data_IF_590120262311
#
_entry.id   IF_590120262311
#
_cell.length_a   1.000
_cell.length_b   1.000
_cell.length_c   1.000
_cell.angle_alpha   90.00
_cell.angle_beta   90.00
_cell.angle_gamma   90.00
#
_symmetry.space_group_name_H-M   'P 1'
#
loop_
_entity.id
_entity.type
_entity.pdbx_description
1 polymer ?
#
# COMPACT_ATOMS: atom_id res chain seq x y z
N UNK A 1 -11.02 5.97 26.04
CA UNK A 1 -9.24 6.45 25.19
C UNK A 1 -9.73 6.78 24.07
N UNK A 2 -8.98 7.20 23.12
CA UNK A 2 -8.46 7.79 21.88
C UNK A 2 -8.22 6.71 21.00
N UNK A 3 -9.25 6.05 19.84
CA UNK A 3 -9.01 5.05 18.86
C UNK A 3 -7.67 5.46 18.32
N UNK A 4 -7.01 4.79 18.06
CA UNK A 4 -5.76 4.48 17.36
C UNK A 4 -5.90 4.80 15.91
N UNK A 5 -4.75 5.29 15.12
CA UNK A 5 -5.07 6.21 13.69
C UNK A 5 -4.43 5.15 12.81
N UNK A 6 -4.77 4.96 11.49
CA UNK A 6 -4.31 4.47 10.39
C UNK A 6 -4.35 5.15 9.61
N UNK A 7 -2.74 5.87 8.69
CA UNK A 7 -2.75 6.51 7.64
C UNK A 7 -2.34 5.68 6.73
N UNK A 8 -3.66 5.61 5.07
CA UNK A 8 -3.53 4.42 4.01
C UNK A 8 -2.78 5.79 2.83
N UNK A 9 -1.63 5.48 2.35
CA UNK A 9 -1.78 6.36 1.03
C UNK A 9 -2.30 5.24 -0.16
N UNK A 10 -2.84 6.29 -1.17
CA UNK A 10 -3.71 6.25 -2.19
C UNK A 10 -5.08 5.08 -1.77
N UNK A 11 -5.69 5.30 -0.34
CA UNK A 11 -6.83 5.01 0.04
C UNK A 11 -8.43 4.95 -0.75
N UNK A 12 -8.53 5.44 -1.48
CA UNK A 12 -9.27 5.59 -2.49
C UNK A 12 -10.57 4.74 -3.18
N UNK A 13 -9.39 3.19 -3.51
CA UNK A 13 -9.26 2.25 -4.60
C UNK A 13 -8.63 1.19 -3.76
N UNK A 14 -9.37 0.43 -4.77
CA UNK A 14 -8.82 -1.12 -4.64
C UNK A 14 -8.30 -1.71 -3.35
N UNK A 15 -7.23 -1.94 -3.54
CA UNK A 15 -6.69 -2.44 -2.28
C UNK A 15 -6.21 -1.59 -1.14
N UNK A 16 -6.50 -0.22 -1.40
CA UNK A 16 -5.93 0.68 -0.09
C UNK A 16 -7.25 1.13 0.08
N UNK A 17 -8.79 1.09 -0.54
CA UNK A 17 -10.43 1.72 0.26
C UNK A 17 -10.49 0.31 1.19
N UNK A 18 -10.07 -1.34 0.36
CA UNK A 18 -10.25 -2.10 1.24
C UNK A 18 -9.82 -2.26 2.74
N UNK A 19 -8.47 -1.97 2.57
CA UNK A 19 -7.55 -1.94 3.86
C UNK A 19 -8.04 -0.63 4.70
N UNK A 20 -8.51 0.21 4.29
CA UNK A 20 -9.00 1.79 4.83
C UNK A 20 -10.19 1.12 5.52
N UNK A 21 -11.54 0.16 5.12
CA UNK A 21 -13.01 -0.22 5.63
C UNK A 21 -12.59 -1.07 6.56
N UNK A 22 -11.46 -2.17 6.38
CA UNK A 22 -10.96 -3.07 7.03
C UNK A 22 -10.33 -2.92 8.45
N UNK A 23 -9.43 -1.55 8.35
CA UNK A 23 -8.96 -1.40 9.62
C UNK A 23 -9.95 -0.24 10.26
N UNK A 24 -10.93 0.44 10.18
CA UNK A 24 -12.30 0.80 10.60
C UNK A 24 -12.85 0.10 11.43
N UNK A 25 -12.94 -1.11 10.51
CA UNK A 25 -13.61 -2.15 11.34
C UNK A 25 -12.82 -3.09 12.53
N UNK A 26 -11.58 -2.99 12.36
CA UNK A 26 -10.59 -3.67 13.48
C UNK A 26 -10.59 -2.43 14.39
N UNK A 27 -10.88 -1.61 14.27
CA UNK A 27 -11.31 -0.08 15.64
C UNK A 27 -10.16 1.19 15.32
N UNK A 28 -9.64 1.51 14.23
CA UNK A 28 -8.71 2.40 14.03
C UNK A 28 -9.59 3.22 13.13
N UNK A 29 -9.18 5.14 13.64
CA UNK A 29 -9.77 6.00 13.06
C UNK A 29 -8.92 6.39 11.81
N UNK A 30 -9.78 6.21 10.29
CA UNK A 30 -8.52 6.45 9.25
C UNK A 30 -8.61 7.45 8.69
N UNK A 31 -6.83 8.33 8.49
CA UNK A 31 -6.87 8.86 7.52
C UNK A 31 -6.22 8.39 6.18
N UNK A 32 -7.16 8.27 4.73
CA UNK A 32 -6.25 8.42 3.95
C UNK A 32 -6.38 9.24 3.16
N UNK A 33 -5.21 9.05 1.49
CA UNK A 33 -4.69 9.79 0.87
C UNK A 33 -5.31 9.33 -0.56
N UNK A 34 -5.50 10.21 -1.61
CA UNK A 34 -5.71 9.97 -3.23
C UNK A 34 -5.42 11.27 -4.05
N UNK A 35 -5.00 11.23 -4.85
CA UNK A 35 -4.41 11.57 -5.81
C UNK A 35 -5.46 12.52 -6.77
N UNK A 36 -6.19 11.53 -8.00
CA UNK A 36 -7.18 11.88 -8.75
C UNK A 36 -8.18 11.60 -8.43
N UNK A 37 -8.64 10.39 -7.50
CA UNK A 37 -9.82 9.63 -7.04
C UNK A 37 -10.95 10.28 -6.09
N UNK A 38 -11.16 11.71 -5.82
CA UNK A 38 -11.69 12.50 -4.96
C UNK A 38 -13.33 11.34 -4.73
N UNK A 39 -14.16 11.80 -5.28
CA UNK A 39 -15.35 10.75 -5.30
C UNK A 39 -15.26 8.91 -4.57
N UNK A 40 -14.65 8.21 -5.09
CA UNK A 40 -14.04 7.08 -4.63
C UNK A 40 -13.56 7.17 -3.15
N UNK A 41 -12.33 8.05 -2.84
CA UNK A 41 -12.48 8.78 -1.45
C UNK A 41 -13.42 9.09 -0.80
N UNK A 42 -14.15 9.49 -0.98
CA UNK A 42 -15.40 10.41 -0.21
C UNK A 42 -16.42 9.29 -0.33
N UNK A 43 -16.44 8.68 -1.08
CA UNK A 43 -17.45 7.45 -0.74
C UNK A 43 -16.79 6.04 0.07
N UNK A 44 -15.20 5.89 0.36
CA UNK A 44 -15.07 4.94 1.59
C UNK A 44 -14.94 5.62 2.66
N UNK A 45 -15.04 7.28 3.08
CA UNK A 45 -15.16 7.80 3.58
C UNK A 45 -16.64 7.72 4.53
N UNK A 46 -17.31 7.79 3.71
CA UNK A 46 -18.58 8.24 4.04
C UNK A 46 -18.98 6.55 4.60
N UNK A 47 -18.58 5.47 3.68
CA UNK A 47 -18.89 4.22 3.95
C UNK A 47 -18.42 3.92 5.48
N UNK A 48 -17.11 4.78 6.05
CA UNK A 48 -16.69 4.22 7.33
C UNK A 48 -17.52 4.96 8.49
N UNK A 49 -17.75 6.36 7.91
CA UNK A 49 -18.51 7.27 8.84
C UNK A 49 -20.33 7.06 9.32
N UNK A 50 -20.59 6.09 8.37
CA UNK A 50 -22.21 5.29 8.56
C UNK A 50 -21.64 4.64 9.31
N UNK A 51 -21.00 3.41 9.49
CA UNK A 51 -20.41 2.55 10.75
C UNK A 51 -20.51 3.06 12.33
N UNK A 52 -20.43 4.63 12.06
CA UNK A 52 -19.75 4.87 13.46
C UNK A 52 -18.52 5.61 13.89
N UNK A 53 -17.72 5.40 12.84
CA UNK A 53 -16.08 4.94 12.79
C UNK A 53 -15.76 7.18 12.29
N UNK A 54 -14.59 7.37 12.61
CA UNK A 54 -14.12 8.27 12.15
C UNK A 54 -13.19 8.34 10.53
N UNK A 55 -13.20 8.66 10.11
CA UNK A 55 -12.21 8.80 8.69
C UNK A 55 -12.31 10.13 8.16
N UNK A 56 -11.25 10.28 7.72
CA UNK A 56 -10.56 11.66 6.53
C UNK A 56 -9.80 10.86 5.24
N UNK A 57 -10.41 11.72 4.16
CA UNK A 57 -9.85 11.58 2.76
C UNK A 57 -8.97 12.83 2.72
N UNK A 58 -7.65 13.06 2.25
CA UNK A 58 -7.03 14.13 1.91
C UNK A 58 -6.13 14.04 0.50
N UNK A 59 -6.08 15.12 -0.40
CA UNK A 59 -5.28 14.99 -1.80
C UNK A 59 -4.15 15.11 -1.68
N UNK A 60 -3.40 14.09 -1.95
CA UNK A 60 -1.97 14.56 -1.77
C UNK A 60 -1.52 13.75 -2.98
N UNK A 61 -0.78 14.28 -3.82
CA UNK A 61 0.08 13.72 -4.86
C UNK A 61 1.62 12.67 -3.96
N UNK A 62 1.50 11.29 -3.80
CA UNK A 62 2.79 11.57 -3.47
C UNK A 62 3.99 11.70 -4.28
N UNK A 63 4.11 11.61 -5.05
CA UNK A 63 5.19 12.27 -6.37
C UNK A 63 5.56 13.56 -6.01
N UNK A 64 4.91 14.67 -5.42
CA UNK A 64 5.05 15.95 -4.80
C UNK A 64 5.21 16.31 -3.75
N UNK A 65 6.31 16.42 -3.26
CA UNK A 65 6.90 16.63 -2.34
C UNK A 65 6.93 17.81 -1.42
N UNK A 66 6.02 18.63 -1.66
CA UNK A 66 5.34 19.47 -1.44
C UNK A 66 3.92 19.58 -0.77
N UNK A 67 3.34 18.72 -1.29
CA UNK A 67 2.32 18.11 -1.14
C UNK A 67 2.66 16.69 -0.07
N UNK A 68 3.07 16.17 -0.28
CA UNK A 68 3.38 14.85 1.42
C UNK A 68 4.52 15.85 3.00
N UNK A 69 4.91 17.03 2.29
CA UNK A 69 5.05 18.11 3.14
C UNK A 69 3.72 18.77 3.78
N UNK A 70 3.07 19.01 3.17
CA UNK A 70 1.63 19.61 4.11
C UNK A 70 0.41 18.40 4.59
N UNK A 71 0.83 16.94 4.39
CA UNK A 71 0.50 16.42 5.04
C UNK A 71 0.84 15.91 6.22
N UNK A 72 2.50 15.86 6.21
CA UNK A 72 2.88 16.12 7.63
C UNK A 72 2.81 16.99 8.56
N UNK A 73 1.99 18.10 8.14
CA UNK A 73 1.69 19.43 9.54
C UNK A 73 -0.03 19.06 9.08
N UNK A 74 -0.35 18.05 8.68
CA UNK A 74 -2.35 17.81 8.73
C UNK A 74 -2.56 18.08 10.68
N UNK A 75 -3.32 18.39 10.97
CA UNK A 75 -3.94 18.57 12.31
C UNK A 75 -4.29 16.98 12.69
N UNK A 76 -4.67 16.29 11.41
CA UNK A 76 -4.79 14.56 12.81
C UNK A 76 -3.31 14.20 12.37
N UNK A 77 -2.52 14.32 11.97
CA UNK A 77 -0.75 14.04 12.81
C UNK A 77 -0.59 14.00 14.23
N UNK A 78 -1.39 15.28 14.65
CA UNK A 78 -0.85 15.47 16.42
C UNK A 78 -1.90 14.23 17.13
N UNK A 79 -2.59 13.39 16.56
CA UNK A 79 -3.42 12.53 17.16
C UNK A 79 -2.36 11.50 17.43
N UNK A 80 -1.21 11.25 16.77
CA UNK A 80 -0.10 10.06 16.65
C UNK A 80 -1.11 9.12 15.50
N UNK A 81 0.38 8.76 15.22
CA UNK A 81 -0.15 7.34 13.94
C UNK A 81 0.67 6.15 14.32
N UNK A 82 -0.85 5.20 14.46
CA UNK A 82 -0.14 3.85 14.79
C UNK A 82 0.09 2.85 13.92
N UNK A 83 -0.59 3.24 12.70
CA UNK A 83 -0.46 2.43 11.47
C UNK A 83 -0.28 2.83 10.38
N UNK A 84 0.74 3.29 9.02
CA UNK A 84 1.47 3.41 7.73
C UNK A 84 0.97 2.32 7.00
N UNK A 85 0.09 2.67 6.10
CA UNK A 85 -0.25 1.84 5.04
C UNK A 85 0.41 2.93 3.80
N UNK A 86 1.79 2.52 3.36
CA UNK A 86 2.04 2.49 1.91
C UNK A 86 2.00 1.95 0.68
N UNK A 87 0.56 2.42 0.37
CA UNK A 87 -0.17 1.44 -0.45
C UNK A 87 -0.58 1.94 -2.36
N UNK A 88 0.26 3.23 -2.20
CA UNK A 88 0.23 4.52 -3.47
C UNK A 88 0.90 3.50 -4.74
N UNK A 89 0.56 3.94 -5.52
CA UNK A 89 1.57 3.41 -6.54
C UNK A 89 1.13 3.81 -8.27
N UNK A 90 1.97 3.64 -9.10
CA UNK A 90 1.70 3.39 -10.83
C UNK A 90 2.10 2.27 -11.14
N UNK A 91 1.72 1.86 -12.09
CA UNK A 91 1.35 0.46 -12.97
C UNK A 91 1.56 1.09 -14.38
N UNK A 92 2.14 1.57 -15.28
CA UNK A 92 2.08 1.26 -16.81
C UNK A 92 2.66 -0.06 -17.69
N UNK A 93 1.89 -0.48 -18.32
CA UNK A 93 2.52 -1.79 -19.21
C UNK A 93 2.95 -1.50 -20.50
N UNK A 94 4.43 -1.46 -20.19
CA UNK A 94 5.46 -0.94 -21.10
C UNK A 94 6.76 -2.19 -21.16
N UNK A 95 6.48 -2.97 -22.48
CA UNK A 95 7.68 -3.72 -22.40
C UNK A 95 9.05 -3.46 -22.49
N UNK A 96 9.67 -4.08 -21.48
CA UNK A 96 11.01 -4.52 -20.72
C UNK A 96 11.79 -2.94 -22.40
N UNK A 97 12.17 -3.75 -23.51
CA UNK A 97 12.71 -3.34 -24.45
C UNK A 97 12.12 -1.95 -24.98
N UNK A 98 11.17 -1.53 -24.75
CA UNK A 98 10.55 0.14 -24.95
C UNK A 98 10.51 1.09 -24.01
N UNK A 99 10.69 0.50 -22.82
CA UNK A 99 10.90 1.27 -21.36
C UNK A 99 12.14 2.38 -21.67
N UNK A 100 11.46 3.98 -21.85
CA UNK A 100 12.13 4.98 -22.08
C UNK A 100 12.52 5.06 -20.29
N UNK A 101 13.85 6.07 -20.40
CA UNK A 101 14.14 6.42 -18.50
C UNK A 101 13.39 7.71 -18.69
N UNK A 102 12.37 8.00 -18.78
CA UNK A 102 11.61 9.12 -18.10
C UNK A 102 10.29 7.88 -17.67
N UNK A 103 9.75 7.16 -18.25
CA UNK A 103 8.93 6.03 -18.24
C UNK A 103 9.55 5.43 -16.20
N UNK A 104 11.00 4.98 -16.37
CA UNK A 104 11.83 4.66 -15.29
C UNK A 104 11.69 5.48 -14.20
N UNK A 105 11.79 6.65 -14.19
CA UNK A 105 11.76 7.96 -13.67
C UNK A 105 10.70 8.23 -12.94
N UNK A 106 9.56 8.49 -13.69
CA UNK A 106 8.15 8.66 -13.30
C UNK A 106 7.77 7.56 -12.68
N UNK A 107 7.47 6.14 -12.48
CA UNK A 107 7.51 4.85 -12.07
C UNK A 107 8.37 5.13 -10.63
N UNK A 108 9.38 5.01 -10.44
CA UNK A 108 10.57 5.29 -9.55
C UNK A 108 9.87 6.39 -8.58
N UNK A 109 9.70 7.49 -8.97
CA UNK A 109 9.29 8.60 -8.60
C UNK A 109 8.09 8.58 -7.58
N UNK A 110 6.99 8.10 -8.22
CA UNK A 110 5.66 7.64 -7.36
C UNK A 110 5.73 7.06 -6.47
N UNK A 111 6.45 5.19 -6.67
CA UNK A 111 6.42 4.02 -6.32
C UNK A 111 6.95 4.11 -5.22
N UNK A 112 8.47 4.93 -5.20
CA UNK A 112 9.56 4.34 -4.23
C UNK A 112 10.00 5.85 -3.36
N UNK A 113 10.28 7.03 -4.31
CA UNK A 113 10.11 8.23 -3.44
C UNK A 113 9.57 8.54 -3.00
N UNK A 114 8.25 8.91 -3.61
CA UNK A 114 6.84 9.20 -2.76
C UNK A 114 6.55 8.06 -1.73
N UNK A 115 7.17 7.45 -1.68
CA UNK A 115 6.69 6.08 -0.44
C UNK A 115 7.63 6.76 0.68
N UNK A 116 8.74 7.30 0.10
CA UNK A 116 9.78 7.88 1.51
C UNK A 116 9.58 8.80 1.84
N UNK A 117 9.19 9.22 0.64
CA UNK A 117 8.74 11.05 1.02
C UNK A 117 8.03 11.31 2.20
N UNK A 118 6.69 10.04 1.73
CA UNK A 118 5.33 10.02 2.62
C UNK A 118 6.04 9.64 4.19
N UNK A 119 7.08 8.82 4.54
CA UNK A 119 7.21 8.29 5.66
C UNK A 119 8.35 9.31 6.32
N UNK A 120 9.18 9.63 5.55
CA UNK A 120 10.08 11.04 6.08
C UNK A 120 9.16 12.12 6.84
N UNK A 121 8.22 12.44 6.04
CA UNK A 121 7.12 13.75 6.78
C UNK A 121 6.21 13.78 7.80
N UNK A 122 5.59 11.69 8.25
CA UNK A 122 4.89 11.12 8.98
C UNK A 122 5.84 10.93 10.35
N UNK A 123 6.99 10.11 10.07
CA UNK A 123 8.08 9.49 10.88
C UNK A 123 7.86 10.35 12.53
N UNK A 124 8.06 11.35 12.66
CA UNK A 124 7.56 11.87 14.06
C UNK A 124 6.71 11.82 14.61
N UNK A 125 5.71 11.51 14.18
CA UNK A 125 4.24 11.49 14.31
C UNK A 125 3.63 9.96 14.40
N UNK A 126 4.60 9.06 14.59
CA UNK A 126 4.64 7.81 14.85
C UNK A 126 4.41 7.02 16.08
N UNK A 127 3.48 6.71 17.04
CA UNK A 127 3.63 6.05 17.75
C UNK A 127 4.88 5.13 18.41
N UNK A 128 4.93 4.98 19.36
CA UNK A 128 6.31 3.96 19.65
C UNK A 128 6.10 2.67 19.40
N UNK A 129 4.88 2.38 19.44
CA UNK A 129 4.68 0.87 18.37
C UNK A 129 4.04 1.19 17.34
N UNK A 130 4.44 1.97 16.77
CA UNK A 130 3.47 1.78 15.45
C UNK A 130 3.99 0.44 14.31
N UNK A 131 3.04 0.02 13.61
CA UNK A 131 3.25 -0.62 12.61
C UNK A 131 3.08 -0.21 11.23
N UNK A 132 4.23 -0.62 10.35
CA UNK A 132 3.81 0.05 8.80
C UNK A 132 4.12 -1.50 7.74
N UNK A 133 2.86 -1.04 6.99
CA UNK A 133 2.73 -2.01 5.86
C UNK A 133 3.42 -1.46 4.44
N UNK A 134 4.62 -1.80 3.88
CA UNK A 134 5.11 -1.42 2.51
C UNK A 134 3.97 -1.75 1.24
N UNK A 135 2.98 -1.80 0.49
CA UNK A 135 2.38 -3.05 -0.51
C UNK A 135 3.20 -2.64 -1.48
N UNK A 136 4.36 -3.27 -1.75
CA UNK A 136 5.31 -4.62 -2.82
C UNK A 136 4.23 -4.68 -3.78
N UNK A 137 4.80 -5.67 -4.39
CA UNK A 137 4.32 -6.57 -5.70
C UNK A 137 5.69 -8.22 -5.68
N UNK A 138 5.01 -9.25 -6.15
CA UNK A 138 5.66 -10.30 -6.51
C UNK A 138 6.54 -10.14 -7.41
N UNK A 139 5.93 -9.23 -8.32
CA UNK A 139 6.71 -8.46 -9.53
C UNK A 139 7.95 -7.79 -9.32
N UNK A 140 8.08 -7.12 -7.80
CA UNK A 140 9.20 -6.96 -7.14
C UNK A 140 10.56 -8.08 -6.85
N UNK A 141 10.51 -9.25 -6.79
CA UNK A 141 10.87 -10.33 -6.47
C UNK A 141 11.29 -10.75 -8.22
N UNK A 142 10.24 -11.37 -8.66
CA UNK A 142 10.31 -12.44 -10.26
C UNK A 142 10.67 -11.29 -11.17
N UNK A 143 10.41 -9.96 -11.15
CA UNK A 143 10.42 -9.44 -12.73
C UNK A 143 9.17 -9.48 -13.37
N UNK A 144 8.94 -8.68 -14.63
CA UNK A 144 8.34 -8.76 -15.34
C UNK A 144 8.45 -8.51 -16.72
N UNK A 145 8.44 -8.95 -17.67
CA UNK A 145 8.90 -8.25 -19.09
C UNK A 145 7.75 -7.29 -20.23
N UNK A 146 6.92 -7.29 -18.93
CA UNK A 146 5.99 -5.81 -19.40
C UNK A 146 5.89 -4.77 -18.02
N UNK A 147 6.76 -4.14 -17.51
CA UNK A 147 6.88 -3.62 -16.57
C UNK A 147 8.00 -3.30 -15.31
N UNK A 148 9.79 -3.72 -16.31
CA UNK A 148 10.28 -3.62 -15.55
C UNK A 148 10.80 -2.41 -14.70
N UNK A 149 10.59 -1.42 -15.26
CA UNK A 149 10.29 -0.55 -13.88
C UNK A 149 9.49 -0.26 -12.86
N UNK A 150 8.56 -1.03 -13.03
CA UNK A 150 7.33 -1.32 -12.07
C UNK A 150 8.26 -2.07 -10.81
N UNK A 151 8.51 -3.32 -11.32
CA UNK A 151 9.39 -4.46 -10.94
C UNK A 151 10.61 -3.82 -10.10
N UNK A 152 11.47 -2.67 -10.51
CA UNK A 152 12.44 -2.34 -9.84
C UNK A 152 12.19 -1.49 -8.81
N UNK A 153 11.02 -0.51 -8.85
CA UNK A 153 10.58 0.21 -8.06
C UNK A 153 10.07 -1.05 -6.58
N UNK A 154 9.19 -1.34 -6.85
CA UNK A 154 9.11 -2.79 -5.81
C UNK A 154 10.02 -3.20 -5.45
N UNK A 155 10.83 -3.86 -6.15
CA UNK A 155 12.10 -4.41 -5.34
C UNK A 155 13.03 -3.14 -4.40
N UNK A 156 13.00 -2.12 -4.94
CA UNK A 156 13.82 -0.80 -4.26
C UNK A 156 12.70 -0.83 -3.37
N UNK A 157 11.40 -0.66 -2.89
CA UNK A 157 10.40 -0.49 -1.63
C UNK A 157 10.52 -1.36 -0.76
N UNK A 158 10.55 -2.66 -1.19
CA UNK A 158 10.71 -4.02 -0.67
C UNK A 158 12.52 -4.23 -0.07
N UNK A 159 13.44 -3.57 -0.61
CA UNK A 159 14.60 -3.76 0.55
C UNK A 159 15.00 -2.30 1.41
N UNK A 160 14.59 -1.00 0.79
CA UNK A 160 14.33 0.32 1.56
C UNK A 160 13.87 -0.11 2.86
N UNK A 161 12.48 -0.69 3.02
CA UNK A 161 11.23 -1.49 3.83
C UNK A 161 11.97 -2.48 5.03
N UNK A 162 12.96 -3.41 4.39
CA UNK A 162 13.89 -4.20 5.06
C UNK A 162 14.52 -3.71 5.77
N UNK A 163 15.39 -2.55 5.58
CA UNK A 163 16.43 -1.40 5.84
C UNK A 163 16.07 -0.56 6.80
N UNK A 164 14.39 -0.22 6.73
CA UNK A 164 13.91 0.49 7.53
C UNK A 164 13.53 -0.42 9.05
N UNK A 165 12.82 -1.87 8.87
CA UNK A 165 12.69 -2.39 9.87
C UNK A 165 13.46 -2.70 10.52
N UNK A 166 14.76 -3.09 10.31
CA UNK A 166 16.13 -3.27 11.04
C UNK A 166 16.43 -1.73 11.93
N UNK A 167 16.15 -0.81 11.22
CA UNK A 167 16.29 1.11 12.46
C UNK A 167 15.35 1.43 12.91
N UNK A 168 14.08 0.89 13.06
CA UNK A 168 13.12 1.07 13.50
C UNK A 168 12.85 -0.21 14.78
N UNK A 169 13.40 -1.13 14.36
CA UNK A 169 12.70 -2.33 15.19
C UNK A 169 13.78 -2.21 16.83
N UNK A 170 14.67 -1.37 17.08
CA UNK A 170 15.04 -1.13 18.51
C UNK A 170 13.93 -0.39 19.59
N UNK A 171 13.03 0.88 18.67
CA UNK A 171 12.14 1.53 18.70
C UNK A 171 10.82 0.75 19.01
N UNK A 172 10.47 -0.33 19.36
CA UNK A 172 9.36 -1.63 19.19
C UNK A 172 8.73 -1.47 17.88
N UNK A 173 8.78 -0.73 17.03
CA UNK A 173 7.95 -0.41 15.77
C UNK A 173 8.49 -1.57 14.83
N UNK A 174 7.36 -2.22 14.01
CA UNK A 174 7.67 -3.27 12.93
C UNK A 174 7.42 -2.46 11.52
N UNK A 175 7.80 -3.40 10.42
CA UNK A 175 7.29 -2.95 9.09
C UNK A 175 7.84 -4.22 8.61
N UNK A 176 6.84 -4.41 7.42
CA UNK A 176 6.62 -5.64 6.87
C UNK A 176 6.25 -5.22 5.27
N UNK A 177 6.14 -5.83 4.47
CA UNK A 177 5.95 -5.67 3.10
C UNK A 177 4.91 -7.09 2.37
N UNK A 178 3.62 -6.50 2.10
CA UNK A 178 2.86 -6.47 1.40
C UNK A 178 2.73 -7.17 -0.11
N UNK A 179 3.23 -8.68 -0.40
CA UNK A 179 3.35 -8.78 -2.35
C UNK A 179 2.22 -9.10 -3.03
N UNK A 180 1.60 -8.32 -3.24
CA UNK A 180 0.25 -8.83 -4.30
C UNK A 180 0.71 -9.78 -5.04
N UNK A 181 -0.14 -10.81 -6.04
CA UNK A 181 -0.17 -11.60 -7.14
C UNK A 181 -1.00 -10.41 -7.96
N UNK A 182 -2.04 -11.28 -8.92
CA UNK A 182 -3.21 -10.32 -9.56
C UNK A 182 -3.94 -10.67 -8.58
N UNK A 183 -4.51 -9.00 -8.48
CA UNK A 183 -5.81 -8.74 -7.78
C UNK A 183 -6.48 -7.79 -8.46
N UNK A 184 -7.95 -8.16 -8.32
CA UNK A 184 -8.61 -7.41 -9.08
C UNK A 184 -9.37 -5.82 -8.58
N UNK A 185 -8.47 -5.42 -9.53
CA UNK A 185 -8.54 -3.58 -8.92
C UNK A 185 -8.71 -3.05 -10.50
N UNK A 186 -8.16 -1.56 -10.45
CA UNK A 186 -8.49 -1.15 -11.85
C UNK A 186 -7.18 -1.64 -12.74
N UNK A 187 -5.90 -2.08 -11.99
CA UNK A 187 -5.14 -2.57 -12.98
C UNK A 187 -5.41 -3.54 -13.54
N UNK A 188 -5.71 -4.66 -13.37
CA UNK A 188 -6.85 -5.45 -14.35
C UNK A 188 -8.25 -5.12 -14.94
N UNK A 189 -9.05 -4.04 -14.90
CA UNK A 189 -9.77 -3.61 -15.23
C UNK A 189 -9.94 -3.42 -16.57
N UNK A 190 -8.81 -3.40 -17.51
CA UNK A 190 -8.87 -3.53 -18.93
C UNK A 190 -9.06 -4.75 -19.27
N UNK A 191 -8.49 -5.86 -18.58
CA UNK A 191 -8.40 -7.60 -19.07
C UNK A 191 -9.84 -8.11 -19.52
N UNK A 192 -9.67 -8.74 -20.64
CA UNK A 192 -10.82 -9.17 -21.26
C UNK A 192 -11.22 -10.43 -20.78
N UNK A 193 -12.36 -10.75 -20.78
CA UNK A 193 -12.78 -11.82 -20.08
C UNK A 193 -11.66 -12.94 -20.29
N UNK A 194 -11.45 -13.70 -21.65
CA UNK A 194 -10.55 -14.51 -22.10
C UNK A 194 -9.12 -14.28 -21.10
N UNK A 195 -8.75 -13.04 -21.26
CA UNK A 195 -7.50 -12.93 -20.70
C UNK A 195 -7.44 -13.07 -18.92
N UNK A 196 -8.50 -12.99 -18.48
CA UNK A 196 -8.96 -12.96 -16.96
C UNK A 196 -8.99 -14.63 -16.57
N UNK A 197 -9.57 -15.13 -17.00
CA UNK A 197 -9.61 -16.34 -17.25
C UNK A 197 -8.11 -16.97 -17.76
N UNK A 198 -7.54 -16.51 -18.47
CA UNK A 198 -5.70 -17.00 -18.28
C UNK A 198 -5.07 -16.57 -17.27
N UNK A 199 -5.12 -15.84 -16.70
CA UNK A 199 -4.73 -15.36 -15.50
C UNK A 199 -5.23 -16.34 -14.18
N UNK A 200 -6.35 -16.51 -14.30
CA UNK A 200 -7.00 -17.69 -12.91
C UNK A 200 -6.60 -18.75 -13.22
N UNK A 201 -6.21 -19.02 -14.37
CA UNK A 201 -5.65 -20.40 -15.02
C UNK A 201 -3.72 -21.05 -14.28
N UNK A 202 -3.34 -19.61 -14.12
CA UNK A 202 -2.37 -19.10 -13.74
C UNK A 202 -1.84 -19.58 -12.37
N UNK A 203 -2.87 -19.17 -11.84
CA UNK A 203 -2.53 -19.22 -9.94
C UNK A 203 -3.34 -20.46 -9.67
N UNK A 204 -2.66 -21.12 -8.67
CA UNK A 204 -3.01 -22.34 -8.09
C UNK A 204 -4.38 -22.48 -7.62
N UNK A 205 -4.42 -21.10 -6.55
CA UNK A 205 -6.13 -21.22 -6.16
C UNK A 205 -7.34 -20.90 -7.24
N UNK A 206 -6.61 -21.06 -8.94
CA UNK A 206 -7.83 -20.78 -9.53
C UNK A 206 -8.48 -19.29 -9.42
N UNK A 207 -8.30 -18.67 -9.01
CA UNK A 207 -8.85 -17.05 -9.06
C UNK A 207 -7.95 -15.97 -8.99
N UNK A 208 -8.01 -14.95 -9.82
CA UNK A 208 -7.47 -13.90 -9.04
C UNK A 208 -8.01 -13.42 -7.64
N UNK A 209 -7.18 -12.14 -6.77
CA UNK A 209 -7.22 -12.52 -5.50
C UNK A 209 -7.98 -11.10 -5.25
N UNK A 210 -8.95 -10.78 -4.59
CA UNK A 210 -10.07 -9.43 -4.04
C UNK A 210 -9.04 -8.82 -3.28
N UNK A 211 -9.18 -7.52 -3.24
CA UNK A 211 -8.71 -6.54 -2.30
C UNK A 211 -8.48 -6.77 -1.59
N UNK A 212 -9.93 -7.49 -0.38
CA UNK A 212 -9.84 -7.82 0.88
C UNK A 212 -9.21 -8.86 1.45
N UNK A 213 -8.83 -9.93 0.08
CA UNK A 213 -7.36 -10.48 0.48
C UNK A 213 -6.34 -9.93 0.97
N UNK A 214 -5.78 -8.79 0.47
CA UNK A 214 -4.57 -8.02 0.77
C UNK A 214 -5.08 -7.49 1.67
N UNK A 215 -6.01 -6.55 2.65
CA UNK A 215 -6.63 -5.74 3.43
C UNK A 215 -6.54 -6.72 4.76
N UNK A 216 -7.21 -8.29 4.33
CA UNK A 216 -6.65 -8.59 5.79
C UNK A 216 -5.49 -9.34 5.81
N UNK A 217 -4.73 -9.52 5.41
CA UNK A 217 -3.24 -9.77 5.45
C UNK A 217 -2.67 -8.63 5.97
N UNK A 218 -3.07 -7.35 5.33
CA UNK A 218 -2.68 -6.21 6.10
C UNK A 218 -3.28 -5.83 7.39
N UNK A 219 -4.34 -6.12 8.19
CA UNK A 219 -4.95 -6.45 9.46
C UNK A 219 -3.89 -7.11 10.15
N UNK A 220 -3.86 -8.43 9.49
CA UNK A 220 -2.98 -9.25 10.36
C UNK A 220 -1.68 -8.81 10.50
N UNK A 221 -1.05 -8.42 10.03
CA UNK A 221 0.43 -8.07 9.85
C UNK A 221 0.40 -6.23 10.95
N UNK A 222 -0.30 -5.25 11.12
CA UNK A 222 -0.54 -4.65 12.08
C UNK A 222 -1.27 -4.66 13.37
N UNK A 223 -1.82 -6.13 13.22
CA UNK A 223 -1.95 -7.00 14.76
C UNK A 223 -1.27 -7.33 15.52
N UNK A 224 -1.61 -7.28 16.64
CA UNK A 224 -0.97 -8.19 17.61
C UNK A 224 -0.40 -9.42 17.34
N UNK A 225 -1.35 -10.21 16.80
CA UNK A 225 -0.75 -12.10 16.16
C UNK A 225 0.36 -12.07 15.65
N UNK A 226 0.77 -10.64 14.78
CA UNK A 226 1.96 -10.44 14.29
C UNK A 226 3.05 -9.98 15.14
N UNK A 227 3.52 -10.07 16.07
CA UNK A 227 4.47 -9.07 17.18
C UNK A 227 5.66 -9.72 16.71
N UNK A 228 5.73 -10.79 16.74
CA UNK A 228 7.58 -11.03 16.02
C UNK A 228 7.57 -10.83 14.59
N UNK A 229 6.95 -10.77 13.96
CA UNK A 229 7.02 -10.45 12.48
C UNK A 229 7.11 -8.67 11.86
N UNK A 230 8.80 -9.03 11.31
CA UNK A 230 9.52 -7.78 11.30
C UNK A 230 10.38 -7.74 9.78
N UNK A 231 10.57 -6.93 8.73
CA UNK A 231 11.44 -7.04 7.64
C UNK A 231 11.10 -7.65 6.43
N UNK A 232 9.43 -8.97 6.46
CA UNK A 232 9.08 -10.00 6.05
C UNK A 232 8.35 -9.66 4.76
N UNK A 233 8.26 -10.12 3.52
CA UNK A 233 7.86 -10.07 2.66
C UNK A 233 7.07 -11.14 2.86
N UNK A 234 6.07 -10.97 2.89
CA UNK A 234 4.60 -11.42 2.43
C UNK A 234 4.12 -11.79 1.50
N UNK A 235 3.73 -12.74 0.95
CA UNK A 235 3.35 -13.33 -0.61
C UNK A 235 2.36 -13.49 -0.35
N UNK A 236 0.78 -12.52 -1.03
CA UNK A 236 -0.22 -12.74 -1.48
C UNK A 236 -0.58 -13.09 -2.58
N UNK A 237 -0.14 -14.09 -3.44
CA UNK A 237 -0.73 -14.03 -4.63
C UNK A 237 -1.14 -15.73 -4.99
N UNK A 238 -1.78 -16.03 -4.33
CA UNK A 238 -2.70 -17.72 -4.93
C UNK A 238 -1.43 -18.48 -5.16
N UNK A 239 -0.35 -18.60 -4.84
CA UNK A 239 0.79 -19.86 -5.48
C UNK A 239 1.45 -19.06 -6.74
N UNK A 240 0.45 -17.91 -7.03
CA UNK A 240 1.30 -17.64 -8.69
C UNK A 240 2.91 -17.40 -8.77
N UNK A 241 3.52 -17.15 -7.55
CA UNK A 241 4.94 -17.26 -8.10
C UNK A 241 5.19 -17.68 -6.12
N UNK A 242 6.38 -18.30 -6.16
CA UNK A 242 6.69 -19.21 -4.58
C UNK A 242 8.13 -18.91 -4.70
N UNK A 243 8.95 -17.81 -3.78
CA UNK A 243 9.99 -17.55 -3.55
C UNK A 243 11.23 -18.31 -3.78
#
# INVERSE_FOLDING_TARGET
MTRPVALITGGGRGIGAATAKRLAADGYDVLLTYNTSSKPAEMVVDEIRERGDDALAVKVDCANTGEVGLLGIHPWMARGIDVLVLNHGAYDRVAASDMSMEDLRRTMLVNFEGAVAVWKAVQVHLTPHARIVAVGSQLGTRGSPHGADYSASKAALATWARSLAQAVGPEGKRVNILAPGFVDTDILAKDTPEKRKERELQVPLKRVGTPEDMAHTISFLVGNNSSYITGAIIHVNGGLYLP
#
